data_IF_678465637051
#
_entry.id   IF_678465637051
#
_cell.length_a   1.000
_cell.length_b   1.000
_cell.length_c   1.000
_cell.angle_alpha   90.00
_cell.angle_beta   90.00
_cell.angle_gamma   90.00
#
_symmetry.space_group_name_H-M   'P 1'
#
loop_
_entity.id
_entity.type
_entity.pdbx_description
1 polymer ?
#
# COMPACT_ATOMS: atom_id res chain seq x y z
N UNK A 1 2.06 0.00 13.67
CA UNK A 1 0.92 -0.56 12.70
C UNK A 1 0.62 0.05 11.88
N UNK A 2 -0.17 0.16 10.79
CA UNK A 2 -0.78 0.97 10.10
C UNK A 2 -2.04 0.75 9.50
N UNK A 3 -2.95 1.89 10.05
CA UNK A 3 -4.28 1.72 9.96
C UNK A 3 -4.77 2.10 8.35
N UNK A 4 -4.23 3.01 8.25
CA UNK A 4 -4.94 3.98 6.67
C UNK A 4 -3.53 3.41 5.29
N UNK A 5 -4.54 3.52 4.32
CA UNK A 5 -3.48 3.41 3.07
C UNK A 5 -3.31 4.54 2.80
N UNK A 6 -1.92 4.99 2.43
CA UNK A 6 -2.00 6.34 1.56
C UNK A 6 -0.92 5.97 0.11
N UNK A 7 -0.84 6.60 -0.36
CA UNK A 7 -0.46 6.51 -2.17
C UNK A 7 0.91 6.66 -2.14
N UNK A 8 1.60 7.01 -1.42
CA UNK A 8 2.96 7.52 -1.18
C UNK A 8 3.80 5.99 -0.32
N UNK A 9 2.84 5.24 0.10
CA UNK A 9 3.28 4.64 1.42
C UNK A 9 4.73 3.55 1.14
N UNK A 10 5.01 3.22 -0.23
CA UNK A 10 5.83 2.42 -1.08
C UNK A 10 7.04 2.94 -1.08
N UNK A 11 7.16 4.70 -1.33
CA UNK A 11 8.24 5.40 -1.16
C UNK A 11 8.81 6.14 0.04
N UNK A 12 7.60 6.60 1.12
CA UNK A 12 7.73 6.05 2.44
C UNK A 12 8.70 5.03 3.47
N UNK A 13 8.24 3.96 2.64
CA UNK A 13 8.80 2.82 3.56
C UNK A 13 10.27 2.35 2.71
N UNK A 14 10.20 2.99 1.41
CA UNK A 14 11.56 2.98 1.05
C UNK A 14 12.67 4.08 1.90
N UNK A 15 12.41 5.23 2.10
CA UNK A 15 12.95 6.25 2.90
C UNK A 15 13.36 6.14 3.67
N UNK A 16 12.65 5.44 4.54
CA UNK A 16 12.55 5.35 6.20
C UNK A 16 13.96 3.93 6.29
N UNK A 17 13.87 2.88 5.75
CA UNK A 17 14.12 1.73 5.37
C UNK A 17 16.05 2.23 5.00
N UNK A 18 16.00 2.63 4.12
CA UNK A 18 17.13 3.88 3.26
C UNK A 18 17.94 4.26 4.69
N UNK A 19 17.38 5.23 4.89
CA UNK A 19 17.71 5.73 6.55
C UNK A 19 18.25 5.14 7.35
N UNK A 20 17.26 3.71 7.69
CA UNK A 20 17.66 2.89 9.12
C UNK A 20 19.02 1.93 8.44
N UNK A 21 19.02 1.76 6.97
CA UNK A 21 20.28 1.22 6.22
C UNK A 21 21.57 1.82 6.37
N UNK A 22 21.97 3.19 6.14
CA UNK A 22 22.88 3.68 6.61
C UNK A 22 22.82 4.14 8.02
N UNK A 23 22.52 4.31 9.19
CA UNK A 23 22.22 4.53 10.26
C UNK A 23 23.42 3.96 10.68
N UNK A 24 24.47 4.70 11.47
CA UNK A 24 25.61 4.13 11.98
C UNK A 24 26.54 3.60 11.29
N UNK A 25 26.50 3.97 9.91
CA UNK A 25 27.57 3.70 9.16
C UNK A 25 28.66 5.15 8.75
N UNK A 26 29.84 4.72 9.19
CA UNK A 26 31.02 6.07 9.21
C UNK A 26 31.73 6.39 8.04
N UNK A 27 32.20 7.25 7.61
CA UNK A 27 32.96 7.57 6.97
C UNK A 27 34.36 7.05 7.29
N UNK A 28 34.49 6.12 5.72
CA UNK A 28 35.77 5.07 6.10
C UNK A 28 35.57 4.01 6.39
N UNK A 29 34.38 3.50 7.18
CA UNK A 29 33.98 2.14 7.48
C UNK A 29 33.83 1.55 5.73
N UNK A 30 34.66 0.19 5.96
CA UNK A 30 34.11 -0.86 5.33
C UNK A 30 33.21 -1.44 4.62
N UNK A 31 32.23 -1.26 3.93
CA UNK A 31 31.11 -1.77 3.29
C UNK A 31 31.00 -2.91 3.74
N UNK A 32 31.29 -4.17 3.96
CA UNK A 32 30.96 -5.48 4.34
C UNK A 32 30.48 -4.90 5.73
N UNK A 33 30.88 -4.28 6.42
CA UNK A 33 29.92 -3.81 8.00
C UNK A 33 28.87 -3.82 8.08
N UNK A 34 28.27 -3.18 6.42
CA UNK A 34 27.03 -2.98 6.38
C UNK A 34 25.80 -3.94 7.29
N UNK A 35 25.25 -3.72 8.09
CA UNK A 35 24.38 -4.76 8.58
C UNK A 35 22.82 -4.82 7.99
N UNK A 36 22.48 -5.79 8.07
CA UNK A 36 20.67 -6.36 7.46
C UNK A 36 19.93 -5.14 8.35
N UNK A 37 19.51 -4.67 6.85
CA UNK A 37 18.11 -3.99 7.47
C UNK A 37 17.15 -4.63 7.14
N UNK A 38 16.03 -4.78 8.08
CA UNK A 38 14.85 -5.63 8.12
C UNK A 38 13.63 -4.79 8.40
N UNK A 39 13.06 -4.00 8.02
CA UNK A 39 11.86 -3.47 7.96
C UNK A 39 10.95 -3.95 7.97
N UNK A 40 9.74 -4.05 9.17
CA UNK A 40 8.37 -5.44 9.53
C UNK A 40 7.52 -4.14 9.34
N UNK A 41 6.90 -4.36 8.29
CA UNK A 41 5.21 -3.52 8.39
C UNK A 41 4.02 -4.50 8.96
N UNK A 42 3.03 -3.84 9.68
CA UNK A 42 2.09 -4.50 9.83
C UNK A 42 0.81 -3.32 8.89
N UNK A 43 -0.20 -4.02 8.45
CA UNK A 43 -0.95 -3.44 7.46
C UNK A 43 -2.04 -3.05 8.00
N UNK A 44 -3.09 -2.77 8.15
CA UNK A 44 -4.51 -2.85 8.34
C UNK A 44 -5.34 -2.64 7.26
N UNK A 45 -4.90 -2.88 6.08
CA UNK A 45 -4.98 -2.62 4.45
C UNK A 45 -4.50 -3.47 3.59
N UNK A 46 -5.51 -3.22 2.43
CA UNK A 46 -4.31 -4.17 1.23
C UNK A 46 -3.36 -3.60 0.68
N UNK A 47 -2.49 -4.13 0.69
CA UNK A 47 -1.66 -3.23 -0.35
C UNK A 47 -1.01 -3.98 -1.87
N UNK A 48 -0.67 -5.44 -1.60
CA UNK A 48 -0.10 -6.08 -2.50
C UNK A 48 -1.01 -6.98 -3.47
N UNK A 49 -1.14 -7.04 -4.34
CA UNK A 49 -2.09 -7.46 -5.30
C UNK A 49 -2.47 -8.96 -5.10
N UNK A 50 -1.49 -9.62 -5.04
CA UNK A 50 -0.98 -11.08 -4.35
C UNK A 50 -1.76 -11.44 -3.30
N UNK A 51 -2.84 -12.80 -3.00
CA UNK A 51 -3.82 -13.14 -1.55
C UNK A 51 -2.79 -13.16 -0.73
N UNK A 52 -1.45 -13.33 -1.02
CA UNK A 52 -1.03 -13.88 0.63
C UNK A 52 -1.06 -12.71 1.70
N UNK A 53 -0.69 -13.00 3.02
CA UNK A 53 -0.76 -12.03 4.59
C UNK A 53 0.22 -11.51 4.20
N UNK A 54 1.26 -12.37 3.85
CA UNK A 54 2.73 -12.08 4.00
C UNK A 54 3.47 -12.23 3.22
N UNK A 55 4.32 -10.99 2.88
CA UNK A 55 5.24 -10.72 1.93
C UNK A 55 6.83 -10.19 2.31
N UNK A 56 7.80 -11.41 1.92
CA UNK A 56 9.03 -10.77 2.19
C UNK A 56 9.22 -10.19 0.67
N UNK A 57 9.92 -8.90 0.62
CA UNK A 57 10.77 -8.47 -0.37
C UNK A 57 12.10 -8.21 -0.21
N UNK A 58 12.67 -8.60 -1.23
CA UNK A 58 14.34 -8.57 -1.39
C UNK A 58 14.92 -7.96 -2.82
N UNK A 59 15.99 -7.43 -2.76
CA UNK A 59 16.58 -6.99 -3.93
C UNK A 59 16.49 -8.22 -4.38
N UNK A 60 15.99 -8.05 -6.14
CA UNK A 60 16.45 -9.49 -7.24
C UNK A 60 16.60 -8.86 -8.59
N UNK A 61 17.32 -9.65 -9.00
CA UNK A 61 17.65 -9.64 -10.59
C UNK A 61 16.28 -9.67 -11.26
N UNK A 62 15.52 -8.56 -11.93
CA UNK A 62 14.13 -8.79 -12.39
C UNK A 62 13.97 -9.27 -13.34
N UNK A 63 14.99 -9.78 -14.41
CA UNK A 63 14.86 -11.01 -15.37
C UNK A 63 15.11 -12.43 -15.18
N UNK A 64 15.92 -12.52 -14.12
CA UNK A 64 16.82 -13.93 -14.03
C UNK A 64 15.81 -14.52 -12.61
N UNK A 65 15.36 -13.52 -11.55
CA UNK A 65 15.00 -13.59 -10.17
C UNK A 65 16.23 -14.22 -9.17
N UNK A 66 17.69 -13.41 -9.76
CA UNK A 66 18.61 -14.15 -8.66
C UNK A 66 18.54 -13.07 -7.86
N UNK A 67 18.86 -13.68 -6.08
CA UNK A 67 19.45 -13.11 -5.23
C UNK A 67 20.44 -11.91 -5.25
N UNK A 68 19.88 -10.96 -5.11
CA UNK A 68 21.31 -9.59 -5.46
C UNK A 68 21.93 -9.09 -3.74
N UNK A 69 20.58 -8.99 -2.83
CA UNK A 69 21.45 -8.70 -1.48
C UNK A 69 20.29 -9.37 -0.89
N UNK A 70 20.52 -9.91 0.83
CA UNK A 70 19.95 -9.69 1.92
C UNK A 70 19.88 -9.14 2.56
N UNK A 71 20.68 -8.13 2.48
CA UNK A 71 21.03 -6.98 4.03
C UNK A 71 19.88 -5.93 3.83
N UNK A 72 19.44 -5.91 2.45
CA UNK A 72 18.02 -4.80 2.17
C UNK A 72 16.47 -5.78 2.38
N UNK A 73 15.56 -5.63 3.56
CA UNK A 73 14.21 -6.50 3.35
C UNK A 73 13.27 -5.71 4.03
N UNK A 74 12.36 -5.69 3.14
CA UNK A 74 11.01 -5.50 3.68
C UNK A 74 9.93 -6.94 4.17
N UNK A 75 9.36 -7.09 5.09
CA UNK A 75 8.36 -8.07 5.60
C UNK A 75 7.14 -7.03 5.71
N UNK A 76 5.99 -7.82 5.03
CA UNK A 76 4.66 -7.05 4.98
C UNK A 76 3.98 -7.84 5.32
N UNK A 77 3.02 -7.95 6.47
CA UNK A 77 2.15 -8.43 6.95
C UNK A 77 0.81 -7.53 6.93
N UNK A 78 -0.32 -7.59 6.08
CA UNK A 78 -1.68 -7.61 5.76
C UNK A 78 -2.62 -7.96 6.81
N UNK A 79 -3.01 -7.34 7.40
CA UNK A 79 -3.59 -7.96 8.81
C UNK A 79 -5.54 -8.52 7.99
N UNK A 80 -5.81 -7.66 7.07
CA UNK A 80 -7.04 -8.27 6.39
C UNK A 80 -7.21 -9.49 5.83
N UNK A 81 -6.29 -10.10 4.93
CA UNK A 81 -5.86 -11.09 4.35
C UNK A 81 -6.10 -12.34 5.21
N UNK A 82 -5.48 -12.30 6.57
CA UNK A 82 -5.59 -12.94 7.56
C UNK A 82 -6.80 -13.93 7.49
N UNK A 83 -7.84 -13.05 7.23
CA UNK A 83 -9.38 -13.63 7.40
C UNK A 83 -9.68 -14.73 6.28
N UNK A 84 -9.04 -14.61 5.21
CA UNK A 84 -9.19 -15.72 4.30
C UNK A 84 -8.09 -16.16 3.82
N UNK A 85 -6.49 -16.44 4.64
CA UNK A 85 -6.41 -17.04 4.60
C UNK A 85 -6.31 -18.81 4.34
N UNK A 86 -5.89 -19.51 3.75
CA UNK A 86 -5.92 -21.11 3.99
C UNK A 86 -4.64 -21.78 3.73
N UNK A 87 -4.96 -23.13 3.87
CA UNK A 87 -4.05 -24.35 3.24
C UNK A 87 -2.62 -23.92 4.21
N UNK A 88 -1.55 -23.91 3.71
CA UNK A 88 -0.05 -23.47 3.90
C UNK A 88 0.37 -22.17 4.61
N UNK A 89 -0.69 -20.89 3.98
CA UNK A 89 -0.75 -20.10 4.72
C UNK A 89 -0.84 -19.78 6.28
N UNK A 90 -1.73 -20.98 6.46
CA UNK A 90 -1.97 -21.02 8.13
C UNK A 90 -1.05 -21.49 8.97
N UNK A 91 -0.42 -22.35 8.26
CA UNK A 91 0.84 -22.98 8.41
C UNK A 91 1.68 -22.16 9.28
N UNK A 92 2.26 -21.12 8.22
CA UNK A 92 3.13 -20.49 8.56
C UNK A 92 3.30 -19.61 10.27
N UNK A 93 4.41 -19.66 10.77
CA UNK A 93 4.55 -19.16 12.06
C UNK A 93 4.29 -17.76 12.40
N UNK A 94 4.13 -16.87 11.47
CA UNK A 94 3.44 -15.81 11.66
C UNK A 94 2.08 -15.56 11.96
N UNK A 95 1.26 -16.61 11.28
CA UNK A 95 -0.06 -16.45 11.02
C UNK A 95 -0.98 -16.26 12.23
N UNK A 96 -0.51 -17.16 13.41
CA UNK A 96 -1.38 -16.70 14.86
C UNK A 96 -1.16 -15.55 15.42
N UNK A 97 0.41 -14.90 15.01
CA UNK A 97 0.67 -13.64 15.80
C UNK A 97 -0.08 -12.65 14.48
N UNK A 98 -0.04 -12.57 13.64
CA UNK A 98 -0.67 -11.85 12.69
C UNK A 98 -2.53 -12.04 12.93
N UNK A 99 -2.75 -12.62 13.68
CA UNK A 99 -4.44 -12.97 14.00
C UNK A 99 -4.90 -12.55 15.22
N UNK A 100 -3.76 -12.75 15.91
CA UNK A 100 -3.82 -12.05 17.41
C UNK A 100 -3.46 -10.67 17.04
N UNK A 101 -2.69 -9.83 16.82
CA UNK A 101 -2.66 -8.34 16.61
C UNK A 101 -4.15 -7.96 15.41
N UNK A 102 -4.33 -8.89 14.64
CA UNK A 102 -6.05 -8.28 14.13
C UNK A 102 -7.17 -8.62 15.06
N UNK A 103 -6.63 -8.96 16.00
CA UNK A 103 -7.94 -9.45 17.06
C UNK A 103 -8.33 -8.26 17.76
N UNK A 104 -9.61 -8.14 17.37
CA UNK A 104 -10.64 -6.91 17.87
C UNK A 104 -11.70 -7.11 19.05
N UNK A 105 -11.52 -8.65 19.96
CA UNK A 105 -12.66 -8.53 20.94
C UNK A 105 -11.58 -9.40 21.51
N UNK A 106 -11.72 -9.71 22.89
CA UNK A 106 -11.40 -10.41 23.62
C UNK A 106 -11.91 -12.40 23.72
N UNK A 107 -12.25 -12.57 23.04
CA UNK A 107 -12.89 -13.69 22.63
C UNK A 107 -11.62 -14.15 21.61
N UNK A 108 -11.50 -12.88 20.72
CA UNK A 108 -10.53 -13.41 19.15
C UNK A 108 -8.68 -13.32 20.47
N UNK A 109 -8.69 -12.74 20.93
CA UNK A 109 -7.40 -12.74 21.89
C UNK A 109 -7.05 -14.59 22.54
N UNK A 110 -8.00 -14.39 23.04
CA UNK A 110 -8.12 -15.75 23.68
C UNK A 110 -7.57 -16.79 23.09
N UNK A 111 -8.71 -17.08 22.13
CA UNK A 111 -8.78 -18.10 21.26
C UNK A 111 -7.33 -18.47 20.05
N UNK A 112 -6.59 -16.66 19.97
CA UNK A 112 -5.44 -17.03 18.99
C UNK A 112 -4.18 -17.22 20.16
N UNK A 113 -4.31 -17.12 21.49
CA UNK A 113 -3.42 -17.30 22.42
C UNK A 113 -3.83 -18.86 23.01
N UNK A 114 -4.37 -19.69 22.66
CA UNK A 114 -4.17 -20.83 23.42
C UNK A 114 -3.10 -21.79 23.05
N UNK A 115 -2.15 -22.31 23.69
CA UNK A 115 -1.52 -23.33 23.37
C UNK A 115 -0.12 -22.55 22.59
N UNK A 116 0.05 -20.97 22.88
CA UNK A 116 1.20 -20.37 22.62
C UNK A 116 1.69 -19.89 23.69
N UNK A 117 2.98 -19.84 24.53
CA UNK A 117 3.22 -19.32 25.96
C UNK A 117 3.55 -17.59 25.76
N UNK A 118 4.04 -17.38 24.52
CA UNK A 118 4.02 -16.31 24.76
C UNK A 118 3.41 -14.90 24.27
N UNK A 119 1.92 -15.83 23.47
CA UNK A 119 0.57 -15.31 23.42
C UNK A 119 -0.06 -15.00 24.36
N UNK A 120 -0.26 -16.55 25.28
CA UNK A 120 -1.05 -16.25 26.81
C UNK A 120 -0.57 -15.62 27.58
N UNK A 121 0.93 -15.13 27.77
CA UNK A 121 1.71 -13.80 28.81
C UNK A 121 1.26 -12.73 27.98
N UNK A 122 0.61 -12.37 26.53
CA UNK A 122 0.34 -11.16 26.38
C UNK A 122 -0.76 -10.96 26.55
N UNK A 123 -1.63 -12.27 26.82
CA UNK A 123 -3.59 -11.84 27.28
C UNK A 123 -3.07 -11.52 28.69
N UNK A 124 -2.21 -12.29 29.31
CA UNK A 124 -2.41 -12.56 31.05
C UNK A 124 -1.99 -10.65 31.15
N UNK A 125 -0.78 -10.24 30.66
CA UNK A 125 -0.29 -8.85 30.74
C UNK A 125 -1.98 -7.58 30.20
N UNK A 126 -2.47 -7.93 29.29
CA UNK A 126 -3.40 -7.29 29.15
C UNK A 126 -4.49 -7.47 29.95
N UNK A 127 -4.72 -8.18 30.63
CA UNK A 127 -5.58 -8.59 31.11
C UNK A 127 -6.11 -7.97 32.77
N UNK A 128 -4.16 -7.61 32.94
CA UNK A 128 -3.80 -7.13 34.26
C UNK A 128 -4.02 -5.42 34.36
N UNK A 129 -4.16 -4.85 32.80
CA UNK A 129 -3.97 -3.74 32.68
C UNK A 129 -5.27 -2.89 33.46
N UNK A 130 -5.11 -1.77 33.75
CA UNK A 130 -6.19 -0.96 34.57
C UNK A 130 -7.57 -1.11 33.94
N UNK A 131 -8.77 -0.76 34.46
CA UNK A 131 -9.96 -0.54 33.86
C UNK A 131 -9.72 1.04 32.79
N UNK A 132 -9.69 2.10 33.64
CA UNK A 132 -8.96 3.07 32.96
C UNK A 132 -7.87 3.07 31.82
N UNK A 133 -7.04 2.35 32.10
CA UNK A 133 -5.98 2.09 31.00
C UNK A 133 -6.44 1.45 29.41
N UNK A 134 -7.43 0.29 29.76
CA UNK A 134 -8.14 -0.31 28.93
C UNK A 134 -8.58 0.80 28.02
N UNK A 135 -9.73 1.35 29.16
CA UNK A 135 -10.47 2.53 28.67
C UNK A 135 -10.07 3.93 27.93
N UNK A 136 -8.79 4.02 27.98
CA UNK A 136 -8.15 4.86 27.57
C UNK A 136 -7.63 4.41 26.26
N UNK A 137 -7.12 2.66 26.05
CA UNK A 137 -6.95 2.31 24.85
C UNK A 137 -7.60 2.42 23.73
N UNK A 138 -9.00 1.95 24.48
CA UNK A 138 -9.98 1.87 23.41
C UNK A 138 -10.41 3.10 23.04
N UNK A 139 -10.36 4.29 23.60
CA UNK A 139 -11.10 5.30 22.87
C UNK A 139 -9.75 5.73 22.01
N UNK A 140 -8.28 5.75 22.33
CA UNK A 140 -7.32 5.98 21.36
C UNK A 140 -7.86 5.16 20.02
N UNK A 141 -8.16 3.94 20.25
CA UNK A 141 -8.15 3.08 18.96
C UNK A 141 -9.44 3.76 18.47
N UNK A 142 -10.61 4.06 18.93
CA UNK A 142 -12.01 4.69 18.28
C UNK A 142 -11.47 6.01 17.48
N UNK A 143 -10.73 6.85 17.78
CA UNK A 143 -10.40 8.01 17.94
C UNK A 143 -9.48 7.64 16.60
N UNK A 144 -8.51 6.89 16.47
CA UNK A 144 -7.65 6.37 15.17
C UNK A 144 -8.12 5.77 14.27
N UNK A 145 -9.79 5.10 14.14
CA UNK A 145 -10.65 4.33 13.60
C UNK A 145 -11.12 5.96 12.97
N UNK A 146 -11.64 6.94 13.65
CA UNK A 146 -11.89 8.11 12.90
C UNK A 146 -11.38 8.75 12.24
N UNK A 147 -10.36 9.19 12.65
CA UNK A 147 -8.83 10.02 11.87
C UNK A 147 -8.88 9.17 10.63
N UNK A 148 -8.97 7.51 10.23
CA UNK A 148 -8.70 6.61 9.22
C UNK A 148 -9.21 6.87 8.40
N UNK A 149 -11.13 7.03 8.72
CA UNK A 149 -11.94 7.21 7.87
C UNK A 149 -11.83 8.70 7.49
N UNK A 150 -11.48 9.46 8.31
CA UNK A 150 -11.04 10.88 7.33
C UNK A 150 -10.49 11.29 6.27
N UNK A 151 -9.66 10.53 6.52
CA UNK A 151 -8.33 10.31 5.29
C UNK A 151 -8.63 9.48 4.49
N UNK A 152 -9.62 8.03 4.41
CA UNK A 152 -10.06 7.06 3.60
C UNK A 152 -10.95 8.33 2.53
N UNK A 153 -11.76 9.27 3.08
CA UNK A 153 -13.14 10.25 2.67
C UNK A 153 -11.90 11.18 1.84
N UNK A 154 -11.18 11.90 1.95
CA UNK A 154 -10.33 12.18 1.83
C UNK A 154 -9.28 12.30 0.35
N UNK A 155 -9.17 10.74 0.62
CA UNK A 155 -8.51 9.95 -0.79
C UNK A 155 -9.49 9.50 -1.58
N UNK A 156 -10.55 9.26 -1.16
CA UNK A 156 -11.65 9.37 -2.50
C UNK A 156 -12.21 10.11 -3.14
N UNK A 157 -12.31 11.10 -2.59
CA UNK A 157 -12.36 12.91 -2.81
C UNK A 157 -11.25 13.09 -3.77
N UNK A 158 -10.20 13.01 -3.17
CA UNK A 158 -8.70 13.20 -4.36
C UNK A 158 -8.62 12.21 -6.00
N UNK A 159 -9.00 11.30 -5.50
CA UNK A 159 -9.49 10.09 -6.66
C UNK A 159 -10.16 10.67 -7.59
N UNK A 160 -11.69 11.01 -6.89
CA UNK A 160 -12.74 11.20 -7.70
C UNK A 160 -12.73 12.83 -8.58
N UNK A 161 -11.79 13.78 -7.87
CA UNK A 161 -11.05 14.97 -8.95
C UNK A 161 -10.42 14.40 -9.64
N UNK A 162 -9.58 14.21 -9.59
CA UNK A 162 -8.33 13.00 -10.39
C UNK A 162 -8.72 12.59 -11.56
N UNK A 163 -9.80 11.87 -11.69
CA UNK A 163 -11.11 10.97 -12.46
C UNK A 163 -11.57 11.61 -13.20
N UNK A 164 -12.35 13.05 -12.39
CA UNK A 164 -12.64 13.78 -13.23
C UNK A 164 -12.03 15.30 -14.43
N UNK A 165 -11.23 15.11 -13.80
CA UNK A 165 -10.25 15.73 -14.60
C UNK A 165 -9.82 15.02 -15.56
N UNK A 166 -9.62 13.83 -15.47
CA UNK A 166 -8.79 12.80 -17.08
C UNK A 166 -10.15 12.65 -18.02
N UNK A 167 -11.47 12.52 -17.10
CA UNK A 167 -12.43 12.45 -18.01
C UNK A 167 -13.00 13.31 -19.01
N UNK A 168 -12.62 15.05 -18.00
CA UNK A 168 -12.96 15.83 -18.84
C UNK A 168 -11.59 16.34 -20.16
N UNK A 169 -9.94 15.80 -20.00
CA UNK A 169 -9.09 16.29 -20.27
C UNK A 169 -9.90 14.65 -21.86
N UNK A 170 -10.01 14.22 -21.50
CA UNK A 170 -10.17 13.01 -22.72
C UNK A 170 -11.57 13.63 -23.35
N UNK A 171 -12.52 14.32 -23.05
CA UNK A 171 -13.41 14.88 -23.70
C UNK A 171 -13.40 15.31 -24.41
N UNK A 172 -12.60 16.48 -23.98
CA UNK A 172 -12.20 17.95 -24.94
C UNK A 172 -10.73 17.34 -25.92
N UNK A 173 -10.17 16.16 -25.71
CA UNK A 173 -9.74 15.82 -26.81
C UNK A 173 -10.38 15.14 -27.98
N UNK A 174 -11.08 14.27 -27.31
CA UNK A 174 -12.20 13.62 -28.22
C UNK A 174 -12.80 14.45 -29.52
N UNK A 175 -13.18 15.63 -28.97
CA UNK A 175 -13.74 16.61 -29.28
C UNK A 175 -12.75 17.32 -30.59
N UNK A 176 -12.09 17.62 -30.43
CA UNK A 176 -10.52 18.29 -30.98
C UNK A 176 -10.59 17.68 -32.45
N UNK A 177 -10.16 15.99 -31.75
CA UNK A 177 -9.31 14.77 -32.65
C UNK A 177 -10.92 15.11 -34.18
N UNK A 178 -12.24 14.79 -33.07
CA UNK A 178 -13.06 14.90 -34.18
C UNK A 178 -13.16 16.13 -35.50
N UNK A 179 -12.71 17.39 -34.79
CA UNK A 179 -12.22 18.35 -35.49
C UNK A 179 -10.93 18.73 -36.32
N UNK A 180 -10.38 17.07 -36.73
CA UNK A 180 -9.45 16.91 -37.85
C UNK A 180 -7.75 17.64 -36.73
N UNK A 181 -7.94 18.27 -35.93
CA UNK A 181 -6.88 18.89 -35.25
C UNK A 181 -5.57 17.75 -34.98
N UNK A 182 -4.83 17.97 -35.08
CA UNK A 182 -3.25 17.00 -34.56
C UNK A 182 -2.99 17.24 -33.47
N UNK A 183 -1.92 16.32 -33.24
CA UNK A 183 -1.11 16.59 -31.36
C UNK A 183 -0.44 17.62 -31.06
N UNK A 184 -0.13 18.28 -31.70
CA UNK A 184 0.62 20.14 -31.55
C UNK A 184 -0.16 20.87 -31.50
N UNK A 185 -1.55 21.15 -32.22
CA UNK A 185 -2.07 22.00 -31.62
C UNK A 185 -3.13 22.04 -30.76
N UNK A 186 -3.47 20.56 -30.62
CA UNK A 186 -4.61 20.28 -29.07
C UNK A 186 -3.33 20.21 -27.86
N UNK A 187 -2.11 20.03 -28.23
CA UNK A 187 -1.25 20.20 -26.36
C UNK A 187 -0.96 22.03 -26.65
N UNK A 188 -1.01 22.52 -27.52
CA UNK A 188 -1.14 24.11 -27.93
C UNK A 188 -2.25 24.36 -27.13
N UNK A 189 -3.46 24.24 -27.34
CA UNK A 189 -4.58 24.88 -27.15
C UNK A 189 -5.25 24.42 -25.98
N UNK A 190 -4.85 23.46 -24.99
CA UNK A 190 -4.85 22.58 -23.81
C UNK A 190 -3.54 23.54 -22.87
N UNK A 191 -2.85 23.87 -23.30
CA UNK A 191 -1.52 24.33 -22.75
C UNK A 191 -1.22 23.41 -21.70
N UNK A 192 -1.13 22.20 -22.39
CA UNK A 192 -0.67 20.74 -21.89
C UNK A 192 0.78 20.51 -22.19
N UNK A 193 1.55 19.72 -21.75
CA UNK A 193 2.94 19.27 -22.01
C UNK A 193 2.87 18.25 -23.27
N UNK A 194 2.87 18.19 -24.29
CA UNK A 194 2.93 16.50 -25.53
C UNK A 194 2.90 15.50 -24.65
N UNK A 195 4.10 15.61 -23.85
CA UNK A 195 4.14 14.06 -22.75
C UNK A 195 2.73 13.49 -21.76
N UNK A 196 1.62 14.74 -21.15
CA UNK A 196 0.85 13.86 -20.87
C UNK A 196 -0.60 13.65 -21.90
N UNK A 197 -0.41 14.58 -23.24
CA UNK A 197 -1.50 14.71 -23.87
C UNK A 197 -1.87 13.47 -24.79
N UNK A 198 -0.18 12.84 -25.27
CA UNK A 198 0.19 12.22 -26.61
C UNK A 198 -0.85 10.56 -25.66
N UNK A 199 -0.36 9.80 -24.64
CA UNK A 199 -1.16 8.63 -24.23
C UNK A 199 -2.57 8.36 -24.32
N UNK A 200 -3.39 9.91 -24.01
CA UNK A 200 -4.61 10.07 -24.60
C UNK A 200 -5.32 10.43 -25.87
N UNK A 201 -4.73 10.90 -26.97
CA UNK A 201 -4.65 11.22 -27.87
C UNK A 201 -4.63 10.14 -28.88
N UNK A 202 -3.31 8.76 -28.48
CA UNK A 202 -3.27 7.96 -29.27
C UNK A 202 -4.42 6.69 -28.96
N UNK A 203 -4.83 6.54 -27.75
CA UNK A 203 -6.44 6.21 -27.37
C UNK A 203 -7.30 6.89 -27.92
N UNK A 204 -7.43 7.67 -28.00
CA UNK A 204 -8.94 8.39 -28.74
C UNK A 204 -8.81 8.41 -30.31
N UNK A 205 -7.79 8.24 -31.00
CA UNK A 205 -7.26 7.80 -31.86
C UNK A 205 -7.44 6.62 -32.64
N UNK A 206 -6.84 5.77 -31.70
CA UNK A 206 -7.29 4.31 -32.02
C UNK A 206 -8.49 3.62 -31.92
N UNK A 207 -9.28 4.44 -31.24
CA UNK A 207 -10.76 4.22 -30.48
C UNK A 207 -11.90 5.30 -31.21
N UNK A 208 -12.41 5.58 -31.81
CA UNK A 208 -13.18 6.68 -32.22
C UNK A 208 -14.27 6.94 -32.45
N UNK A 209 -14.64 5.50 -31.39
CA UNK A 209 -16.51 5.63 -31.38
C UNK A 209 -16.26 5.16 -29.73
N UNK A 210 -15.18 5.08 -28.96
CA UNK A 210 -15.33 4.78 -27.56
C UNK A 210 -16.10 6.01 -26.81
N UNK A 211 -16.67 5.64 -25.78
CA UNK A 211 -16.93 7.19 -24.84
C UNK A 211 -15.59 7.15 -23.87
N UNK A 212 -15.65 8.57 -23.58
CA UNK A 212 -14.54 9.23 -22.73
C UNK A 212 -14.05 8.34 -21.32
N UNK A 213 -15.63 7.52 -20.60
CA UNK A 213 -15.38 6.35 -19.81
C UNK A 213 -14.24 5.51 -20.46
N UNK A 214 -14.93 4.67 -21.52
CA UNK A 214 -14.38 3.89 -22.01
C UNK A 214 -12.88 3.84 -22.16
N UNK A 215 -12.20 4.76 -22.86
CA UNK A 215 -10.90 5.78 -22.55
C UNK A 215 -10.76 5.76 -21.66
N UNK A 216 -10.96 6.47 -20.70
CA UNK A 216 -10.27 6.19 -19.17
C UNK A 216 -10.30 4.88 -18.99
N UNK A 217 -11.14 3.73 -18.89
CA UNK A 217 -10.76 2.60 -18.29
C UNK A 217 -9.43 1.65 -19.16
N UNK A 218 -8.96 2.28 -20.55
CA UNK A 218 -8.34 1.62 -21.32
C UNK A 218 -6.83 2.08 -20.70
N UNK A 219 -6.71 3.46 -20.20
CA UNK A 219 -5.42 4.25 -19.45
C UNK A 219 -4.93 3.84 -18.35
N UNK A 220 -6.30 3.66 -17.71
CA UNK A 220 -5.75 2.95 -16.30
C UNK A 220 -5.70 1.30 -15.97
N UNK A 221 -6.05 0.69 -16.80
CA UNK A 221 -5.62 -0.96 -17.17
C UNK A 221 -4.68 -1.34 -17.50
N UNK A 222 -3.70 -0.62 -18.05
CA UNK A 222 -2.08 -0.80 -18.47
C UNK A 222 -0.98 -0.42 -17.29
#
# INVERSE_FOLDING_TARGET
MQNTYQEDWAERSLFYNCRMFTEGFKKGDPYWKLSPCIHIRILNFNMMKSHGYYHKVTLRDEKTNELYSRKFQFHVIELKKTKTAKGNARKHPLYRWARLIAATTWEEVAQESVGNRYMERIQEEMVKMSQDERDRYLYLREAMAASDRVSQLQNAENRGVRAGKLLNQISMIQKKVKKNKNLEQITDELEESTTKIRPIYDQVKQHPDKTAEEIYNLINNE
#
